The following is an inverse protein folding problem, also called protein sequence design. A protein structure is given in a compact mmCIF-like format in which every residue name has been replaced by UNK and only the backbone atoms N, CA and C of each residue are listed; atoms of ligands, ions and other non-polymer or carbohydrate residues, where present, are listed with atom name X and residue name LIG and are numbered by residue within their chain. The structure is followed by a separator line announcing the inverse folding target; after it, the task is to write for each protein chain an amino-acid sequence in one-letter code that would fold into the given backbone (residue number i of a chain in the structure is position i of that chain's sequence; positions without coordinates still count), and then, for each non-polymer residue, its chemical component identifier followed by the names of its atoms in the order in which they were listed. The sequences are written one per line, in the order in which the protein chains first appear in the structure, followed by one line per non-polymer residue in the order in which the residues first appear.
data_IF_365293861797
#
_entry.id   IF_365293861797
#
_cell.length_a   1.000
_cell.length_b   1.000
_cell.length_c   1.000
_cell.angle_alpha   90.00
_cell.angle_beta   90.00
_cell.angle_gamma   90.00
#
_symmetry.space_group_name_H-M   'P 1'
#
loop_
_entity.id
_entity.type
_entity.pdbx_description
1 polymer ?
#
# COMPACT_ATOMS: atom_id res chain seq x y z
N UNK A 1 32.12 -34.17 -9.31
CA UNK A 1 31.14 -34.91 -8.40
C UNK A 1 29.71 -34.45 -8.43
N UNK A 2 28.52 -35.25 -8.41
CA UNK A 2 27.10 -34.09 -8.51
C UNK A 2 26.78 -35.17 -7.26
N UNK A 3 26.00 -34.46 -6.40
CA UNK A 3 25.05 -34.65 -5.16
C UNK A 3 24.28 -34.04 -5.20
N UNK A 4 23.10 -34.95 -5.89
CA UNK A 4 21.01 -34.79 -6.21
C UNK A 4 20.71 -34.48 -4.65
N UNK A 5 19.48 -33.81 -4.81
CA UNK A 5 19.00 -33.91 -3.38
C UNK A 5 17.68 -34.64 -3.33
N UNK A 6 16.96 -35.31 -2.57
CA UNK A 6 15.70 -36.38 -2.35
C UNK A 6 14.64 -35.21 -2.49
N UNK A 7 13.12 -36.19 -3.55
CA UNK A 7 12.50 -35.81 -3.32
C UNK A 7 11.18 -35.94 -2.06
N UNK A 8 10.99 -35.41 -1.07
CA UNK A 8 9.66 -35.48 -0.31
C UNK A 8 8.30 -36.00 -1.01
N UNK A 9 7.70 -37.24 -0.07
CA UNK A 9 6.54 -37.72 -0.72
C UNK A 9 5.09 -36.90 -0.27
N UNK A 10 4.32 -36.08 -0.77
CA UNK A 10 2.76 -35.61 -0.29
C UNK A 10 2.25 -36.67 0.10
N UNK A 11 1.05 -36.92 0.74
CA UNK A 11 0.01 -37.70 1.65
C UNK A 11 -1.41 -36.84 1.10
N UNK A 12 -2.44 -37.44 0.30
CA UNK A 12 -3.56 -36.60 -0.45
C UNK A 12 -4.52 -36.91 1.42
N UNK A 13 -5.10 -35.62 1.81
CA UNK A 13 -6.37 -36.27 2.36
C UNK A 13 -7.18 -35.98 1.55
N UNK A 14 -8.40 -36.95 1.62
CA UNK A 14 -9.63 -37.09 0.82
C UNK A 14 -10.67 -36.20 2.03
N UNK A 15 -11.60 -35.82 1.49
CA UNK A 15 -12.64 -34.91 1.83
C UNK A 15 -13.76 -35.69 1.92
N UNK A 16 -14.34 -36.64 2.67
CA UNK A 16 -16.09 -36.91 1.96
C UNK A 16 -17.31 -36.30 2.22
N UNK A 17 -18.70 -35.98 1.62
CA UNK A 17 -19.23 -35.05 1.69
C UNK A 17 -20.83 -35.96 1.41
N UNK A 18 -21.18 -35.33 2.69
CA UNK A 18 -22.78 -35.75 2.92
C UNK A 18 -23.79 -37.17 2.44
N UNK A 19 -24.56 -37.63 2.89
CA UNK A 19 -26.39 -37.17 2.69
C UNK A 19 -26.93 -37.62 3.44
N UNK A 20 -28.11 -36.91 4.03
CA UNK A 20 -29.66 -37.40 4.92
C UNK A 20 -30.53 -38.70 3.98
N UNK A 21 -31.14 -38.72 4.56
CA UNK A 21 -32.44 -39.54 4.93
C UNK A 21 -33.57 -40.29 5.74
N UNK A 22 -34.12 -39.84 6.58
CA UNK A 22 -35.53 -40.98 7.32
C UNK A 22 -35.86 -42.13 6.61
N UNK A 23 -36.76 -42.53 7.23
CA UNK A 23 -37.90 -42.03 8.10
C UNK A 23 -38.48 -43.27 9.22
N UNK A 24 -39.71 -42.60 10.22
CA UNK A 24 -40.47 -42.91 11.21
C UNK A 24 -40.98 -44.53 10.97
N UNK A 25 -41.40 -44.65 12.08
CA UNK A 25 -42.10 -45.55 12.42
C UNK A 25 -42.42 -45.92 14.38
N UNK A 26 -44.25 -45.07 14.23
CA UNK A 26 -44.67 -45.12 15.52
C UNK A 26 -45.47 -46.84 15.87
N UNK A 27 -45.51 -46.76 17.44
CA UNK A 27 -46.47 -48.05 18.12
C UNK A 27 -47.32 -47.83 19.16
N UNK A 28 -48.26 -47.75 19.56
CA UNK A 28 -48.76 -47.86 20.81
C UNK A 28 -49.15 -48.86 22.10
N UNK A 29 -49.10 -48.27 23.16
CA UNK A 29 -49.75 -48.99 24.25
C UNK A 29 -48.75 -49.63 25.01
N UNK A 30 -49.09 -49.84 26.21
CA UNK A 30 -49.70 -50.24 26.98
C UNK A 30 -49.65 -49.58 28.74
N UNK A 31 -50.93 -49.60 29.68
CA UNK A 31 -51.23 -49.40 31.03
C UNK A 31 -50.57 -49.73 32.06
N UNK A 32 -50.32 -49.35 32.85
CA UNK A 32 -49.98 -49.64 34.24
C UNK A 32 -50.45 -51.07 34.95
N UNK A 33 -50.19 -51.74 36.01
CA UNK A 33 -50.86 -51.70 37.50
C UNK A 33 -50.34 -51.39 38.23
N UNK A 34 -51.13 -51.20 39.43
CA UNK A 34 -50.68 -50.68 40.89
C UNK A 34 -51.55 -51.35 41.31
N UNK A 35 -50.93 -52.65 42.73
CA UNK A 35 -51.31 -52.64 43.82
C UNK A 35 -50.54 -53.33 44.09
N UNK A 36 -49.22 -52.93 45.14
CA UNK A 36 -50.20 -52.90 46.94
C UNK A 36 -49.33 -54.05 47.61
N UNK A 37 -48.73 -54.46 48.66
CA UNK A 37 -48.26 -54.97 50.08
C UNK A 37 -47.23 -54.12 50.73
N UNK A 38 -47.36 -54.05 51.55
CA UNK A 38 -45.90 -53.66 52.08
C UNK A 38 -45.09 -54.11 53.17
N UNK A 39 -43.61 -53.88 53.01
CA UNK A 39 -42.27 -54.47 53.92
C UNK A 39 -42.00 -53.31 55.08
N UNK A 40 -42.23 -53.22 56.08
CA UNK A 40 -41.29 -52.98 56.94
C UNK A 40 -39.76 -52.12 56.70
N UNK A 41 -39.65 -51.24 56.94
CA UNK A 41 -38.42 -50.42 57.07
C UNK A 41 -38.31 -49.42 58.14
N UNK A 42 -37.55 -49.69 59.36
CA UNK A 42 -37.38 -48.84 60.44
C UNK A 42 -36.68 -47.24 59.77
N UNK A 43 -37.20 -46.31 60.21
CA UNK A 43 -35.90 -45.37 59.37
C UNK A 43 -34.68 -45.15 60.63
N UNK A 44 -34.03 -45.56 59.84
CA UNK A 44 -32.19 -45.14 60.97
C UNK A 44 -30.92 -45.50 60.00
N UNK A 45 -31.40 -44.83 58.72
CA UNK A 45 -29.90 -44.03 57.94
C UNK A 45 -30.82 -43.20 56.57
N UNK A 46 -31.03 -41.57 57.07
CA UNK A 46 -30.88 -40.73 55.96
C UNK A 46 -29.87 -39.98 56.27
N UNK A 47 -28.57 -39.77 55.90
CA UNK A 47 -27.28 -39.47 55.78
C UNK A 47 -28.25 -38.23 54.76
N UNK A 48 -28.22 -36.57 54.76
CA UNK A 48 -29.17 -36.00 53.27
C UNK A 48 -28.11 -36.26 52.47
N UNK A 49 -27.89 -36.57 51.40
CA UNK A 49 -27.76 -36.33 50.29
C UNK A 49 -27.26 -34.96 49.71
N UNK A 50 -26.57 -34.06 50.33
CA UNK A 50 -26.17 -32.72 49.76
C UNK A 50 -26.17 -32.79 48.62
N UNK A 51 -27.00 -32.26 47.62
CA UNK A 51 -26.89 -32.02 46.61
C UNK A 51 -25.85 -30.77 46.40
N UNK A 52 -24.65 -31.07 46.15
CA UNK A 52 -23.90 -29.71 45.92
C UNK A 52 -24.14 -28.87 44.89
N UNK A 53 -24.78 -27.72 45.07
CA UNK A 53 -24.82 -27.09 43.43
C UNK A 53 -23.57 -26.99 43.16
N UNK A 54 -23.64 -26.94 41.97
CA UNK A 54 -22.15 -26.64 40.84
C UNK A 54 -21.70 -25.09 41.51
N UNK A 55 -20.98 -24.93 42.07
CA UNK A 55 -20.25 -24.05 41.93
C UNK A 55 -19.77 -24.06 40.80
N UNK A 56 -19.91 -23.85 39.26
CA UNK A 56 -19.79 -23.22 38.59
C UNK A 56 -19.20 -21.74 39.06
N UNK A 57 -17.68 -21.36 38.91
CA UNK A 57 -17.13 -20.16 39.34
C UNK A 57 -17.39 -19.58 37.67
N UNK A 58 -18.01 -18.57 37.95
CA UNK A 58 -18.01 -17.87 37.11
C UNK A 58 -16.62 -16.89 37.16
N UNK A 59 -15.47 -17.68 36.09
CA UNK A 59 -14.50 -16.86 37.00
C UNK A 59 -13.24 -17.39 36.00
N UNK A 60 -13.17 -17.16 34.73
CA UNK A 60 -12.01 -17.11 33.88
C UNK A 60 -12.58 -15.59 32.73
N UNK A 61 -12.29 -14.51 33.60
CA UNK A 61 -12.49 -13.22 32.89
C UNK A 61 -11.18 -13.02 31.86
N UNK A 62 -11.65 -13.43 30.51
CA UNK A 62 -10.85 -13.12 29.39
C UNK A 62 -10.03 -12.08 29.65
N UNK A 63 -8.87 -12.44 28.78
CA UNK A 63 -7.62 -10.85 28.82
C UNK A 63 -8.72 -10.37 27.40
N UNK A 64 -8.36 -8.75 27.67
CA UNK A 64 -9.34 -8.43 26.56
C UNK A 64 -8.18 -8.56 25.65
N UNK A 65 -8.31 -8.47 24.04
CA UNK A 65 -7.16 -8.73 22.68
C UNK A 65 -6.08 -6.66 22.92
N UNK A 66 -4.89 -6.77 23.14
CA UNK A 66 -4.02 -5.99 22.89
C UNK A 66 -3.29 -5.60 21.60
N UNK A 67 -3.15 -5.11 21.12
CA UNK A 67 -2.41 -5.02 19.47
C UNK A 67 -1.33 -4.01 19.57
N UNK A 68 -0.12 -4.64 19.60
CA UNK A 68 0.97 -3.78 19.18
C UNK A 68 1.71 -3.79 17.74
N UNK A 69 1.33 -2.94 16.81
CA UNK A 69 1.53 -2.55 15.61
C UNK A 69 3.23 -1.42 15.32
N UNK A 70 3.92 -1.84 14.53
CA UNK A 70 4.55 -0.86 14.04
C UNK A 70 3.70 1.02 14.04
N UNK A 71 4.87 1.95 13.93
CA UNK A 71 3.84 3.08 13.84
C UNK A 71 3.42 3.63 12.47
N UNK A 72 4.31 2.96 11.75
CA UNK A 72 3.73 2.84 9.75
C UNK A 72 4.54 1.64 9.43
N UNK A 73 4.31 1.37 8.32
CA UNK A 73 4.93 0.53 7.48
C UNK A 73 5.26 1.11 5.86
N UNK A 74 6.47 0.88 5.52
CA UNK A 74 6.30 1.23 4.08
C UNK A 74 6.90 0.36 3.11
N UNK A 75 6.38 0.22 1.93
CA UNK A 75 7.46 -0.02 0.61
C UNK A 75 7.15 0.33 -0.51
N UNK A 76 7.59 0.02 -1.50
CA UNK A 76 7.99 0.83 -2.90
C UNK A 76 7.06 -0.14 -3.74
N UNK A 77 6.25 0.30 -4.51
CA UNK A 77 5.78 0.11 -5.85
C UNK A 77 6.58 -0.81 -6.84
N UNK A 78 6.22 -2.58 -7.07
CA UNK A 78 7.12 -3.19 -7.99
C UNK A 78 7.96 -3.61 -7.52
N UNK A 79 8.52 -3.67 -6.19
CA UNK A 79 9.67 -4.19 -5.39
C UNK A 79 9.39 -4.90 -4.13
N UNK A 80 9.57 -6.45 -3.83
CA UNK A 80 9.81 -6.93 -2.93
C UNK A 80 9.66 -6.49 -1.50
N UNK A 81 8.79 -6.21 -0.85
CA UNK A 81 8.85 -5.33 0.66
C UNK A 81 9.64 -6.36 1.47
N UNK A 82 10.09 -5.51 2.29
CA UNK A 82 10.46 -6.04 4.13
C UNK A 82 9.24 -6.56 4.78
N UNK A 83 9.19 -7.40 5.91
CA UNK A 83 8.13 -7.97 6.52
C UNK A 83 7.65 -7.20 7.85
N UNK A 84 6.92 -7.10 8.07
CA UNK A 84 6.29 -6.21 9.13
C UNK A 84 5.36 -7.40 10.24
N UNK A 85 5.94 -7.58 11.06
CA UNK A 85 5.33 -8.10 12.24
C UNK A 85 4.41 -7.34 13.05
N UNK A 86 2.63 -8.22 13.55
CA UNK A 86 1.73 -7.38 13.99
C UNK A 86 1.44 -8.52 15.13
N UNK A 87 1.41 -8.09 16.41
CA UNK A 87 0.97 -9.16 17.68
C UNK A 87 -0.15 -8.48 18.36
N UNK A 88 -0.75 -9.85 18.62
CA UNK A 88 -2.20 -9.20 19.16
C UNK A 88 -2.03 -10.57 20.96
N UNK A 89 -1.70 -9.88 22.00
CA UNK A 89 -1.91 -10.53 23.32
C UNK A 89 -3.41 -10.23 23.68
N UNK A 90 -3.84 -11.90 24.38
CA UNK A 90 -4.75 -11.90 25.18
C UNK A 90 -5.21 -13.09 25.09
N UNK A 91 -6.21 -13.56 25.89
CA UNK A 91 -7.05 -15.11 27.03
C UNK A 91 -8.40 -15.08 26.51
N UNK A 92 -8.73 -15.66 25.66
CA UNK A 92 -8.60 -16.69 24.65
C UNK A 92 -7.55 -15.97 23.97
N UNK A 93 -6.51 -16.62 22.71
CA UNK A 93 -5.62 -16.50 21.72
C UNK A 93 -6.34 -15.57 20.86
N UNK A 94 -6.00 -14.28 20.53
CA UNK A 94 -6.42 -13.31 19.29
C UNK A 94 -6.33 -13.63 17.98
N UNK A 95 -7.39 -13.86 17.25
CA UNK A 95 -7.32 -13.92 15.88
C UNK A 95 -7.32 -12.33 15.14
N UNK A 96 -6.16 -12.43 14.10
CA UNK A 96 -5.72 -10.96 13.98
C UNK A 96 -6.33 -10.74 12.21
N UNK A 97 -6.84 -9.99 12.16
CA UNK A 97 -7.71 -9.55 10.52
C UNK A 97 -6.91 -8.46 10.03
N UNK A 98 -7.17 -8.05 8.81
CA UNK A 98 -6.91 -6.69 8.33
C UNK A 98 -7.72 -6.69 6.82
N UNK A 99 -8.65 -5.40 6.73
CA UNK A 99 -9.03 -5.05 5.53
C UNK A 99 -8.87 -4.04 4.91
N UNK A 100 -9.02 -4.21 3.68
CA UNK A 100 -8.36 -3.18 2.68
C UNK A 100 -6.78 -2.44 2.69
N UNK A 101 -5.89 -3.52 2.86
CA UNK A 101 -4.72 -3.92 2.38
C UNK A 101 -4.47 -3.48 0.51
N UNK A 102 -3.42 -2.49 0.44
CA UNK A 102 -3.47 -1.77 -0.99
C UNK A 102 -2.52 -3.24 -1.68
N UNK A 103 -3.06 -3.34 -3.22
CA UNK A 103 -3.22 -4.19 -3.79
C UNK A 103 -1.80 -4.97 -3.99
N UNK A 104 -1.30 -6.60 -3.69
CA UNK A 104 -0.30 -7.04 -3.80
C UNK A 104 0.28 -7.09 -2.12
N UNK A 105 0.20 -6.84 -1.18
CA UNK A 105 0.36 -6.68 0.45
C UNK A 105 -0.28 -8.03 0.30
N UNK A 106 -0.16 -8.60 1.54
CA UNK A 106 -1.09 -9.99 1.96
C UNK A 106 -0.68 -9.65 3.55
N UNK A 107 -1.32 -9.84 4.77
CA UNK A 107 -1.48 -10.87 5.95
C UNK A 107 -1.29 -12.26 6.32
N UNK A 108 -0.40 -12.78 6.68
CA UNK A 108 -0.15 -14.53 6.66
C UNK A 108 -0.61 -14.53 8.74
N UNK A 109 -1.70 -14.58 8.84
CA UNK A 109 -1.55 -15.26 10.47
C UNK A 109 -1.27 -16.18 11.18
N UNK A 110 -0.70 -16.27 12.05
CA UNK A 110 0.26 -17.88 12.12
C UNK A 110 -0.86 -18.40 13.66
N UNK A 111 -1.95 -17.96 13.76
CA UNK A 111 -2.61 -18.70 15.16
C UNK A 111 -2.10 -18.69 16.07
N UNK A 112 -1.06 -17.81 17.01
CA UNK A 112 -0.51 -17.46 18.01
C UNK A 112 -0.92 -16.45 18.33
N UNK A 113 -1.61 -15.86 17.79
CA UNK A 113 -1.50 -13.62 17.85
C UNK A 113 -1.07 -13.13 17.09
N UNK A 114 0.39 -14.13 16.60
CA UNK A 114 0.83 -13.23 15.64
C UNK A 114 0.45 -13.51 14.58
N UNK A 115 1.07 -11.77 13.18
CA UNK A 115 0.57 -12.20 11.92
C UNK A 115 1.98 -11.41 11.34
N UNK A 116 1.91 -11.56 9.68
CA UNK A 116 3.01 -11.07 9.42
C UNK A 116 2.19 -9.96 8.30
N UNK A 117 2.71 -9.00 8.03
CA UNK A 117 2.40 -7.65 6.98
C UNK A 117 3.30 -7.98 5.98
N UNK A 118 3.37 -8.43 4.62
CA UNK A 118 4.45 -8.69 3.94
C UNK A 118 3.87 -8.63 2.19
N UNK A 119 4.48 -8.43 1.33
CA UNK A 119 4.39 -8.19 -0.02
C UNK A 119 5.04 -6.97 -1.29
N UNK A 120 4.48 -6.95 -2.31
CA UNK A 120 4.81 -6.79 -3.41
C UNK A 120 4.07 -5.90 -3.93
N UNK A 121 3.98 -4.72 -3.56
CA UNK A 121 2.33 -3.76 -3.67
C UNK A 121 2.68 -3.43 -5.23
N UNK A 122 1.50 -3.41 -5.98
CA UNK A 122 1.35 -3.51 -7.40
C UNK A 122 0.66 -1.80 -7.96
N UNK A 123 0.87 -0.79 -6.41
CA UNK A 123 -0.46 0.38 -6.44
C UNK A 123 -1.35 0.28 -6.48
N UNK A 124 -2.23 1.46 -6.63
CA UNK A 124 -1.72 2.81 -7.10
C UNK A 124 -0.44 3.13 -5.17
N UNK A 125 0.53 4.48 -5.77
CA UNK A 125 1.12 4.87 -4.10
C UNK A 125 0.32 5.87 -4.09
N UNK A 126 0.57 5.93 -2.77
CA UNK A 126 0.51 7.19 -1.48
C UNK A 126 0.57 6.00 -0.23
N UNK A 127 -0.30 7.16 0.23
CA UNK A 127 -0.76 6.70 2.24
C UNK A 127 -2.26 5.67 2.07
N UNK A 128 -2.06 4.63 2.96
CA UNK A 128 -3.71 3.84 2.98
C UNK A 128 -3.18 3.57 4.38
N UNK A 129 -4.72 4.47 5.16
CA UNK A 129 -4.81 3.56 6.91
C UNK A 129 -5.86 2.63 6.32
N UNK A 130 -4.66 1.51 7.21
CA UNK A 130 -5.57 0.12 7.38
C UNK A 130 -6.26 -0.02 8.96
N UNK A 131 -7.22 -0.97 8.89
CA UNK A 131 -7.18 -1.27 10.46
C UNK A 131 -7.34 -2.36 10.47
N UNK A 132 -6.49 -2.90 11.55
CA UNK A 132 -5.80 -3.97 12.27
C UNK A 132 -7.10 -4.46 13.18
N UNK A 133 -7.66 -5.92 12.88
CA UNK A 133 -8.84 -5.64 13.82
C UNK A 133 -7.82 -7.15 14.75
N UNK A 134 -8.12 -7.16 16.39
CA UNK A 134 -7.79 -8.42 17.04
C UNK A 134 -9.31 -8.66 17.71
N UNK A 135 -9.61 -10.26 18.02
CA UNK A 135 -10.50 -10.54 18.05
C UNK A 135 -10.11 -11.78 18.90
N UNK A 136 -10.72 -11.94 20.28
CA UNK A 136 -11.07 -13.33 20.46
C UNK A 136 -12.68 -13.66 21.23
N UNK A 137 -12.52 -14.39 21.61
CA UNK A 137 -13.93 -14.99 22.24
C UNK A 137 -14.90 -13.72 22.84
N UNK A 138 -13.94 -13.11 23.63
CA UNK A 138 -14.79 -12.01 24.79
C UNK A 138 -14.93 -10.87 24.04
N UNK A 139 -13.83 -10.30 23.51
CA UNK A 139 -13.59 -8.80 22.84
C UNK A 139 -12.82 -8.60 21.82
N UNK A 140 -13.42 -7.27 21.12
CA UNK A 140 -12.46 -6.87 19.91
C UNK A 140 -11.82 -5.34 19.96
N UNK A 141 -10.66 -5.64 19.67
CA UNK A 141 -9.72 -4.23 19.46
C UNK A 141 -9.53 -4.01 18.21
N UNK A 142 -9.29 -2.76 17.50
CA UNK A 142 -8.99 -1.75 16.92
C UNK A 142 -7.76 -0.92 16.29
N UNK A 143 -6.92 -1.18 15.56
CA UNK A 143 -5.65 -0.04 16.26
C UNK A 143 -5.31 0.12 14.54
N UNK A 144 -5.49 1.46 13.58
CA UNK A 144 -5.01 1.66 12.83
C UNK A 144 -3.55 1.91 12.48
N UNK A 145 -3.28 1.35 11.25
CA UNK A 145 -1.59 1.28 10.70
C UNK A 145 -1.78 1.93 9.96
N UNK A 146 -1.15 3.42 9.21
CA UNK A 146 -0.89 4.02 8.21
C UNK A 146 0.25 2.77 7.01
N UNK A 147 -0.32 2.27 5.90
CA UNK A 147 0.79 1.81 5.07
C UNK A 147 0.90 2.58 3.83
N UNK A 148 2.10 2.86 3.85
CA UNK A 148 3.01 3.70 2.73
C UNK A 148 3.42 2.95 1.46
N UNK A 149 2.86 3.53 0.86
CA UNK A 149 3.37 2.43 -0.94
C UNK A 149 3.78 3.80 -1.58
N UNK A 150 5.49 3.80 -1.48
CA UNK A 150 6.12 4.64 -2.58
C UNK A 150 6.26 4.65 -4.08
N UNK A 151 6.80 5.15 -4.46
CA UNK A 151 6.52 5.24 -6.03
C UNK A 151 8.08 6.19 -6.73
N UNK A 152 9.37 5.08 -7.12
CA UNK A 152 10.06 5.81 -8.16
C UNK A 152 9.99 7.20 -8.81
N UNK A 153 10.48 7.91 -9.24
CA UNK A 153 10.16 9.09 -10.10
C UNK A 153 10.30 8.51 -11.07
N UNK A 154 9.61 9.32 -12.25
CA UNK A 154 9.98 8.81 -13.82
C UNK A 154 9.34 10.12 -14.63
N UNK A 155 10.30 10.97 -15.50
CA UNK A 155 9.07 11.93 -16.16
C UNK A 155 8.56 10.91 -17.08
N UNK A 156 7.39 11.60 -17.27
CA UNK A 156 6.59 11.36 -18.32
C UNK A 156 6.96 11.38 -19.55
N UNK A 157 7.36 12.67 -20.12
CA UNK A 157 7.34 12.56 -21.31
C UNK A 157 8.52 13.54 -21.22
N UNK A 158 9.48 12.76 -22.58
CA UNK A 158 11.07 13.35 -22.69
C UNK A 158 10.94 14.48 -23.60
N UNK A 159 10.15 15.42 -23.98
CA UNK A 159 10.19 16.09 -25.15
C UNK A 159 10.97 17.27 -25.74
N UNK A 160 11.09 17.58 -26.61
CA UNK A 160 12.21 18.27 -27.48
C UNK A 160 11.92 19.73 -26.80
N UNK A 161 13.01 20.04 -26.19
CA UNK A 161 13.10 21.75 -25.68
C UNK A 161 13.13 22.37 -26.63
N UNK A 162 12.79 22.81 -27.78
CA UNK A 162 12.59 23.96 -28.55
C UNK A 162 12.10 25.38 -27.93
N UNK A 163 13.14 26.41 -28.42
CA UNK A 163 12.13 27.78 -28.28
C UNK A 163 12.48 28.78 -29.35
N UNK A 164 11.98 30.11 -29.52
CA UNK A 164 11.87 30.77 -30.64
C UNK A 164 12.41 32.05 -30.12
N UNK A 165 13.60 32.81 -30.87
CA UNK A 165 14.15 34.21 -30.17
C UNK A 165 13.39 35.08 -30.36
N UNK A 166 13.39 35.84 -29.09
CA UNK A 166 12.40 36.91 -29.31
C UNK A 166 10.90 36.83 -28.87
N UNK A 167 10.20 35.33 -28.94
CA UNK A 167 9.01 34.70 -28.02
C UNK A 167 8.83 34.77 -27.04
N UNK A 168 8.42 34.91 -26.30
CA UNK A 168 7.72 34.03 -24.46
C UNK A 168 6.51 32.84 -25.21
N UNK A 169 7.52 31.95 -24.25
CA UNK A 169 7.35 30.46 -24.40
C UNK A 169 7.20 29.83 -23.03
N UNK A 170 6.84 28.77 -22.57
CA UNK A 170 6.79 27.96 -21.47
C UNK A 170 6.70 26.36 -21.79
N UNK A 171 8.08 25.97 -21.43
CA UNK A 171 7.32 24.11 -21.45
C UNK A 171 7.34 23.50 -20.61
N UNK A 172 6.54 22.94 -19.66
CA UNK A 172 5.85 21.76 -18.51
C UNK A 172 7.07 20.85 -18.71
N UNK A 173 7.79 20.86 -17.68
CA UNK A 173 8.29 19.57 -17.34
C UNK A 173 7.14 18.39 -16.22
N UNK A 174 6.54 17.19 -16.92
CA UNK A 174 6.12 16.35 -15.68
C UNK A 174 6.59 15.29 -15.24
N UNK A 175 6.80 14.84 -13.82
CA UNK A 175 6.96 13.43 -13.20
C UNK A 175 6.03 13.14 -12.77
N UNK A 176 6.38 11.82 -12.65
CA UNK A 176 5.41 10.76 -11.82
C UNK A 176 6.37 10.29 -10.24
N UNK A 177 5.79 9.89 -9.26
CA UNK A 177 6.39 9.43 -8.28
C UNK A 177 5.51 9.84 -6.86
N UNK A 178 6.03 8.94 -5.77
CA UNK A 178 5.00 8.92 -4.71
C UNK A 178 6.54 9.01 -3.49
N UNK A 179 6.65 10.13 -2.57
CA UNK A 179 6.33 11.40 -2.41
C UNK A 179 6.47 12.10 -3.89
N UNK A 180 5.94 12.81 -4.12
CA UNK A 180 6.00 13.93 -5.75
C UNK A 180 7.96 14.73 -5.67
N UNK A 181 8.13 13.72 -6.66
CA UNK A 181 9.58 14.29 -6.71
C UNK A 181 9.78 16.11 -7.00
N UNK A 182 10.99 16.48 -6.55
CA UNK A 182 11.40 17.75 -7.02
C UNK A 182 12.13 17.78 -8.09
N UNK A 183 12.24 18.86 -8.78
CA UNK A 183 12.96 18.50 -10.11
C UNK A 183 14.16 19.90 -10.27
N UNK A 184 15.59 19.26 -10.45
CA UNK A 184 16.92 20.01 -10.09
C UNK A 184 16.69 20.61 -11.95
N UNK A 185 17.32 21.47 -12.21
CA UNK A 185 18.26 21.71 -13.85
C UNK A 185 19.39 22.01 -13.19
N UNK A 186 20.71 21.17 -14.18
CA UNK A 186 22.07 21.34 -14.48
C UNK A 186 22.01 21.56 -15.78
N UNK A 187 22.92 22.65 -15.78
CA UNK A 187 22.99 23.25 -16.66
C UNK A 187 23.25 24.93 -17.19
N UNK A 188 23.69 25.03 -17.95
CA UNK A 188 23.30 26.91 -18.59
C UNK A 188 22.14 27.20 -19.68
N UNK A 189 20.73 28.01 -18.97
CA UNK A 189 20.06 27.96 -19.55
C UNK A 189 20.50 28.99 -21.22
N UNK A 190 20.11 29.15 -22.42
CA UNK A 190 19.91 30.23 -23.14
C UNK A 190 19.58 31.29 -22.41
N UNK A 191 20.55 32.83 -22.83
CA UNK A 191 19.89 34.03 -21.97
C UNK A 191 18.37 34.03 -22.38
N UNK A 192 17.84 34.45 -21.57
CA UNK A 192 16.33 35.08 -21.42
C UNK A 192 15.43 33.99 -20.84
N UNK A 193 15.84 32.63 -20.74
CA UNK A 193 15.14 31.63 -20.28
C UNK A 193 15.53 31.40 -18.77
N UNK A 194 14.58 30.79 -18.33
CA UNK A 194 14.54 30.87 -16.61
C UNK A 194 14.02 29.05 -16.25
N UNK A 195 14.23 28.59 -15.08
CA UNK A 195 13.83 26.99 -14.78
C UNK A 195 12.89 27.26 -13.10
N UNK A 196 12.15 26.74 -13.12
CA UNK A 196 11.01 26.78 -12.17
C UNK A 196 10.69 25.44 -11.88
N UNK A 197 10.72 24.82 -10.33
CA UNK A 197 10.32 23.75 -9.81
C UNK A 197 9.08 24.61 -8.95
N UNK A 198 7.95 23.49 -9.39
CA UNK A 198 6.74 23.70 -8.71
C UNK A 198 6.38 23.12 -7.31
N UNK A 199 7.76 21.85 -7.28
CA UNK A 199 7.62 21.05 -6.30
C UNK A 199 6.63 20.01 -6.05
N UNK A 200 5.66 19.96 -6.58
CA UNK A 200 4.33 18.91 -6.79
C UNK A 200 5.12 17.70 -7.93
N UNK A 201 5.75 17.77 -8.52
CA UNK A 201 6.46 16.97 -10.05
C UNK A 201 6.21 17.50 -10.67
N UNK A 202 5.96 18.61 -11.12
CA UNK A 202 5.55 19.38 -12.49
C UNK A 202 6.99 20.25 -11.84
N UNK A 203 7.48 20.55 -13.24
CA UNK A 203 8.46 22.13 -13.61
C UNK A 203 8.69 22.79 -14.78
N UNK A 204 9.02 23.67 -14.76
CA UNK A 204 8.86 24.96 -16.29
C UNK A 204 10.24 25.14 -16.46
N UNK A 205 10.41 25.21 -17.53
CA UNK A 205 11.43 26.33 -18.41
C UNK A 205 10.36 27.02 -19.21
N UNK A 206 10.76 28.50 -18.92
CA UNK A 206 9.75 29.55 -19.32
C UNK A 206 11.09 30.85 -19.53
N UNK A 207 10.17 31.50 -20.61
CA UNK A 207 10.75 33.22 -20.70
C UNK A 207 10.93 33.93 -22.39
N UNK A 208 11.90 34.76 -22.34
CA UNK A 208 12.11 35.14 -23.98
C UNK A 208 13.68 34.88 -24.02
N UNK A 209 13.74 34.17 -25.00
CA UNK A 209 15.51 33.91 -25.67
C UNK A 209 16.01 35.29 -26.14
N UNK A 210 16.52 35.63 -25.99
CA UNK A 210 17.20 36.97 -26.66
C UNK A 210 18.64 36.68 -27.14
N UNK A 211 18.78 35.15 -27.56
CA UNK A 211 19.90 35.53 -28.83
C UNK A 211 19.61 33.95 -29.86
N UNK A 212 20.63 33.74 -30.32
CA UNK A 212 20.09 32.36 -31.06
C UNK A 212 20.50 32.49 -32.39
N UNK A 213 20.92 31.52 -33.27
CA UNK A 213 20.19 30.41 -32.98
C UNK A 213 21.42 29.20 -31.86
N UNK A 214 21.05 28.79 -30.83
CA UNK A 214 22.21 28.29 -29.75
C UNK A 214 21.10 26.80 -29.68
N UNK A 215 22.63 25.98 -28.96
CA UNK A 215 22.07 24.58 -28.07
C UNK A 215 22.41 24.20 -26.83
N UNK A 216 21.90 24.23 -26.16
CA UNK A 216 22.67 24.34 -24.93
C UNK A 216 22.20 22.74 -23.95
N UNK A 217 23.35 22.05 -23.39
CA UNK A 217 23.23 20.35 -23.09
C UNK A 217 22.66 21.45 -21.72
N UNK A 218 21.53 20.70 -21.21
CA UNK A 218 21.13 20.36 -20.06
C UNK A 218 20.80 19.12 -19.40
N UNK A 219 20.96 18.88 -17.94
CA UNK A 219 20.26 17.52 -16.75
C UNK A 219 19.32 17.98 -16.10
N UNK A 220 17.93 16.99 -16.60
CA UNK A 220 16.92 17.86 -15.79
C UNK A 220 17.04 16.19 -15.00
N UNK A 221 17.01 16.18 -12.90
CA UNK A 221 17.19 15.51 -12.36
C UNK A 221 15.84 15.47 -11.47
N UNK A 222 14.77 14.41 -11.23
CA UNK A 222 13.68 14.12 -10.46
C UNK A 222 14.15 13.44 -9.34
N UNK A 223 13.66 13.98 -8.44
CA UNK A 223 14.34 12.98 -7.04
C UNK A 223 13.33 12.84 -6.26
N UNK A 224 13.12 12.18 -5.37
CA UNK A 224 12.22 11.61 -4.18
C UNK A 224 12.90 10.86 -3.36
N UNK A 225 12.48 10.48 -2.11
CA UNK A 225 13.11 10.20 -0.46
C UNK A 225 13.19 8.16 -1.48
N UNK A 226 12.72 7.51 -2.38
CA UNK A 226 12.72 6.20 -3.51
C UNK A 226 14.45 6.45 -3.92
N UNK A 227 14.66 6.87 -4.94
CA UNK A 227 15.05 7.22 -5.96
C UNK A 227 15.54 8.57 -6.51
N UNK A 228 16.99 8.85 -7.59
CA UNK A 228 16.99 9.71 -8.49
C UNK A 228 16.51 9.28 -9.90
N UNK A 229 16.03 9.85 -10.74
CA UNK A 229 16.45 9.70 -11.74
C UNK A 229 16.28 10.77 -12.42
N UNK A 230 17.53 11.18 -13.69
CA UNK A 230 18.23 12.21 -14.44
C UNK A 230 17.76 11.58 -15.75
N UNK A 231 17.75 12.77 -16.90
CA UNK A 231 17.35 13.23 -18.19
C UNK A 231 18.14 14.20 -19.12
N UNK A 232 19.43 13.77 -19.43
CA UNK A 232 20.35 14.40 -20.01
C UNK A 232 19.87 15.10 -21.56
N UNK A 233 19.56 16.44 -21.51
CA UNK A 233 18.24 16.70 -23.56
C UNK A 233 19.75 17.95 -23.69
N UNK A 234 19.14 18.87 -24.97
CA UNK A 234 19.50 20.07 -24.98
C UNK A 234 18.00 20.97 -25.23
N UNK A 235 18.42 22.37 -24.67
CA UNK A 235 17.19 23.41 -25.03
C UNK A 235 18.27 24.03 -26.40
N UNK A 236 17.11 23.94 -27.38
CA UNK A 236 17.37 24.95 -28.79
C UNK A 236 16.56 25.92 -28.81
N UNK A 237 17.48 26.79 -29.12
CA UNK A 237 16.67 28.48 -29.44
C UNK A 237 17.15 28.64 -30.76
N UNK A 238 15.77 28.58 -31.53
CA UNK A 238 15.75 28.89 -33.28
C UNK A 238 15.02 29.97 -33.62
N UNK A 239 15.55 30.47 -34.81
CA UNK A 239 14.88 31.87 -35.05
C UNK A 239 13.37 31.63 -35.25
N UNK A 240 12.72 33.15 -34.79
CA UNK A 240 11.60 32.82 -34.80
C UNK A 240 10.40 32.48 -36.58
N UNK A 241 9.28 32.10 -36.28
CA UNK A 241 9.00 31.54 -37.87
C UNK A 241 8.25 33.31 -38.82
N UNK A 242 9.53 33.69 -39.06
CA UNK A 242 8.64 34.28 -40.14
C UNK A 242 9.74 35.84 -40.30
N UNK A 243 11.19 35.61 -39.61
CA UNK A 243 11.97 37.19 -39.56
C UNK A 243 12.51 37.14 -41.02
N UNK A 244 11.99 38.70 -41.75
CA UNK A 244 12.66 39.21 -42.70
C UNK A 244 13.91 39.47 -41.99
N UNK A 245 15.19 39.46 -42.87
CA UNK A 245 16.29 40.69 -42.40
C UNK A 245 15.83 42.23 -42.91
N UNK A 246 15.61 42.93 -41.44
CA UNK A 246 15.55 44.30 -42.10
C UNK A 246 17.07 44.60 -42.27
N UNK A 247 17.07 44.79 -43.51
CA UNK A 247 18.64 45.54 -43.83
C UNK A 247 18.80 46.69 -43.43
N UNK A 248 19.59 47.14 -42.78
CA UNK A 248 20.03 48.63 -42.69
C UNK A 248 19.99 49.51 -43.57
N UNK A 249 19.17 50.64 -44.05
CA UNK A 249 19.30 51.28 -45.16
C UNK A 249 20.24 52.25 -44.88
N UNK A 250 21.15 51.85 -44.92
CA UNK A 250 22.89 52.79 -45.06
C UNK A 250 22.23 54.36 -45.75
N UNK A 251 21.54 54.55 -45.48
CA UNK A 251 21.31 56.03 -46.40
C UNK A 251 22.75 57.38 -46.32
N UNK A 252 24.04 56.78 -47.50
CA UNK A 252 24.83 57.66 -47.60
C UNK A 252 24.41 59.03 -48.15
N UNK A 253 24.22 60.17 -47.24
CA UNK A 253 24.06 61.47 -47.70
C UNK A 253 25.30 61.65 -47.96
N UNK A 254 25.48 61.67 -49.27
CA UNK A 254 26.90 62.67 -50.10
C UNK A 254 26.07 63.72 -50.66
N UNK A 255 26.05 64.93 -50.00
CA UNK A 255 25.42 66.22 -50.40
C UNK A 255 27.15 66.77 -50.16
N UNK A 256 27.28 66.80 -52.19
CA UNK A 256 28.34 67.74 -53.09
C UNK A 256 27.12 68.81 -53.90
N UNK A 257 27.42 70.05 -53.67
CA UNK A 257 27.27 71.21 -54.41
C UNK A 257 26.39 71.70 -55.03
N UNK A 258 25.82 72.71 -54.75
CA UNK A 258 25.59 74.45 -56.08
C UNK A 258 25.45 75.52 -55.26
#
# INVERSE_FOLDING_TARGET
MPTARSPRSWRSVVVVLAMFLGPLGLVVGSTMPANALPLDASPSDVSPVTVRPATGTPGGGGVAPVLTLPTDVTFVVGQPGDSYTIEANGDPEPNVSVDGLPPGLRLTVYGDGSAVLHGTPSGPAGVTTVEVRAANADAISYQSLPVVVRQQPAFVDRERLVFNTGVFTGLTIRTTGFPAPGIGLDGDLPTGLMFLDHGDGTGMIFGTPLGGPEIAPITLTAVNEVSDVSWTTTVEVVPAPGGSPHSPHVGSADGQTR
#
